data_IF_730361908697
#
_entry.id   IF_730361908697
#
_cell.length_a   1.000
_cell.length_b   1.000
_cell.length_c   1.000
_cell.angle_alpha   90.00
_cell.angle_beta   90.00
_cell.angle_gamma   90.00
#
_symmetry.space_group_name_H-M   'P 1'
#
loop_
_entity.id
_entity.type
_entity.pdbx_description
1 polymer ?
#
# COMPACT_ATOMS: atom_id res chain seq x y z
N UNK A 1 14.41 9.36 -13.56
CA UNK A 1 13.95 8.17 -12.47
C UNK A 1 13.16 8.79 -11.50
N UNK A 2 11.90 8.40 -11.51
CA UNK A 2 11.10 8.51 -10.35
C UNK A 2 11.77 10.04 -8.94
N UNK A 3 12.83 9.09 -8.56
CA UNK A 3 13.41 10.12 -7.72
C UNK A 3 14.26 11.37 -7.88
N UNK A 4 14.73 11.85 -9.28
CA UNK A 4 15.83 12.30 -9.83
C UNK A 4 14.79 13.29 -10.04
N UNK A 5 13.85 13.44 -10.83
CA UNK A 5 12.69 14.12 -11.18
C UNK A 5 11.57 14.55 -10.66
N UNK A 6 10.87 14.04 -9.27
CA UNK A 6 10.37 14.30 -8.40
C UNK A 6 10.44 14.26 -7.24
N UNK A 7 11.80 13.80 -6.52
CA UNK A 7 12.08 14.08 -5.44
C UNK A 7 13.83 14.01 -5.10
N UNK A 8 14.34 15.22 -6.30
CA UNK A 8 15.55 15.14 -6.09
C UNK A 8 15.86 16.14 -4.80
N UNK A 9 14.94 17.08 -4.07
CA UNK A 9 15.09 17.71 -2.85
C UNK A 9 15.11 16.47 -1.68
N UNK A 10 14.56 15.00 -1.63
CA UNK A 10 14.18 14.55 -0.06
C UNK A 10 15.72 13.84 -0.15
N UNK A 11 16.51 14.25 0.67
CA UNK A 11 17.63 13.39 1.35
C UNK A 11 17.41 11.98 1.36
N UNK A 12 16.54 12.18 2.34
CA UNK A 12 15.74 10.64 3.24
C UNK A 12 15.48 9.85 2.19
N UNK A 13 14.70 9.75 0.87
CA UNK A 13 14.39 9.29 -0.30
C UNK A 13 15.47 8.74 -1.18
N UNK A 14 16.43 10.10 -1.38
CA UNK A 14 17.58 9.62 -1.93
C UNK A 14 18.75 8.85 -1.38
N UNK A 15 18.94 9.15 0.12
CA UNK A 15 19.67 7.92 0.67
C UNK A 15 19.06 6.46 0.53
N UNK A 16 17.89 6.03 1.25
CA UNK A 16 17.08 5.05 0.94
C UNK A 16 17.11 4.37 -0.02
N UNK A 17 17.20 5.21 -1.39
CA UNK A 17 17.00 4.44 -2.38
C UNK A 17 17.92 3.02 -2.98
N UNK A 18 19.32 3.25 -2.85
CA UNK A 18 20.45 2.20 -3.25
C UNK A 18 19.76 0.61 -2.45
N UNK A 19 19.44 0.51 -1.08
CA UNK A 19 19.10 0.09 -0.07
C UNK A 19 17.77 -0.51 -0.84
N UNK A 20 16.75 0.19 -0.97
CA UNK A 20 15.36 -0.50 -1.27
C UNK A 20 15.28 -0.86 -3.02
N UNK A 21 16.12 -0.49 -3.31
CA UNK A 21 16.43 -1.30 -5.05
C UNK A 21 16.80 -2.03 -5.06
N UNK A 22 18.15 -2.29 -4.07
CA UNK A 22 18.60 -4.07 -3.74
C UNK A 22 17.53 -4.71 -3.26
N UNK A 23 16.66 -4.52 -2.47
CA UNK A 23 15.50 -5.30 -1.82
C UNK A 23 14.67 -5.57 -2.80
N UNK A 24 14.10 -4.62 -3.73
CA UNK A 24 13.45 -4.84 -5.16
C UNK A 24 13.59 -6.32 -5.51
N UNK A 25 15.32 -5.95 -6.32
CA UNK A 25 16.03 -6.99 -6.64
C UNK A 25 15.76 -8.82 -6.49
N UNK A 26 15.72 -8.88 -4.98
CA UNK A 26 15.86 -10.18 -4.25
C UNK A 26 13.96 -10.38 -3.72
N UNK A 27 13.23 -9.35 -3.97
CA UNK A 27 11.78 -9.94 -3.79
C UNK A 27 11.43 -11.17 -5.07
N UNK A 28 10.64 -12.31 -4.61
CA UNK A 28 10.63 -13.36 -5.45
C UNK A 28 9.52 -12.66 -6.86
N UNK A 29 9.17 -13.32 -7.96
CA UNK A 29 8.44 -13.31 -8.46
C UNK A 29 7.02 -13.40 -8.12
N UNK A 30 6.28 -12.05 -8.75
CA UNK A 30 4.64 -12.10 -8.47
C UNK A 30 4.01 -13.49 -8.28
N UNK A 31 3.30 -14.57 -7.86
CA UNK A 31 2.51 -15.57 -8.11
C UNK A 31 1.18 -15.37 -8.65
N UNK A 32 0.65 -14.00 -8.60
CA UNK A 32 -0.60 -13.79 -9.23
C UNK A 32 -0.54 -12.46 -8.66
N UNK A 33 -1.45 -11.14 -9.69
CA UNK A 33 -1.70 -9.92 -10.46
C UNK A 33 -3.38 -10.53 -10.00
N UNK A 34 -3.74 -9.41 -9.66
CA UNK A 34 -4.79 -8.55 -9.43
C UNK A 34 -5.35 -6.73 -10.03
N UNK A 35 -6.63 -6.66 -10.08
CA UNK A 35 -6.95 -5.54 -10.14
C UNK A 35 -6.95 -4.79 -8.58
N UNK A 36 -5.61 -3.64 -8.58
CA UNK A 36 -5.68 -2.81 -7.13
C UNK A 36 -6.25 -1.23 -7.79
N UNK A 37 -6.06 -0.67 -6.77
CA UNK A 37 -6.65 0.83 -6.61
C UNK A 37 -5.35 1.81 -6.15
N UNK A 38 -4.49 2.37 -6.93
CA UNK A 38 -2.98 2.52 -6.14
C UNK A 38 -3.37 4.12 -4.98
N UNK A 39 -4.71 4.52 -5.69
CA UNK A 39 -4.89 5.24 -4.76
C UNK A 39 -5.89 5.20 -4.61
N UNK A 40 -6.35 4.10 -3.27
CA UNK A 40 -7.17 3.64 -2.21
C UNK A 40 -7.50 4.28 -1.21
N UNK A 41 -8.73 5.22 -1.12
CA UNK A 41 -9.55 5.90 -0.17
C UNK A 41 -11.10 5.31 -0.15
N UNK A 42 -11.14 5.57 1.24
CA UNK A 42 -12.49 5.12 1.98
C UNK A 42 -13.63 5.80 0.83
N UNK A 43 -13.33 7.14 0.74
CA UNK A 43 -14.24 8.10 0.26
C UNK A 43 -15.47 7.48 -0.77
N UNK A 44 -14.17 6.88 -1.57
CA UNK A 44 -14.26 6.40 -2.98
C UNK A 44 -15.32 5.32 -3.19
N UNK A 45 -15.87 4.35 -1.72
CA UNK A 45 -17.18 3.73 -1.69
C UNK A 45 -18.56 4.43 -1.24
N UNK A 46 -19.36 4.08 -2.39
CA UNK A 46 -20.53 4.80 -2.11
C UNK A 46 -21.17 3.92 -1.11
N UNK A 47 -21.78 3.99 -0.16
CA UNK A 47 -22.75 3.08 0.76
C UNK A 47 -24.13 3.51 0.90
N UNK A 48 -25.29 2.57 -0.01
CA UNK A 48 -26.43 2.65 0.43
C UNK A 48 -27.12 1.53 0.77
N UNK A 49 -27.76 1.98 2.11
CA UNK A 49 -28.69 0.74 3.10
C UNK A 49 -27.40 -0.19 3.84
N UNK A 50 -26.47 0.12 4.10
CA UNK A 50 -25.06 -0.41 5.00
C UNK A 50 -24.36 -1.61 3.17
N UNK A 51 -24.75 -1.55 2.56
CA UNK A 51 -24.28 -2.03 1.27
C UNK A 51 -23.10 -1.20 0.40
N UNK A 52 -22.02 -1.81 -0.06
CA UNK A 52 -21.24 -0.62 -0.90
C UNK A 52 -22.30 -0.81 -2.23
N UNK A 53 -22.48 0.53 -2.97
CA UNK A 53 -23.53 0.29 -4.16
C UNK A 53 -22.67 0.92 -5.03
N UNK A 54 -21.63 1.66 -4.91
CA UNK A 54 -20.72 1.91 -6.09
C UNK A 54 -19.67 2.25 -5.48
N UNK A 55 -18.61 2.29 -6.59
CA UNK A 55 -17.56 2.77 -6.54
C UNK A 55 -16.66 3.79 -7.62
N UNK A 56 -16.06 5.01 -7.07
CA UNK A 56 -16.09 5.71 -8.14
C UNK A 56 -14.60 6.10 -7.65
N UNK A 57 -13.97 7.06 -8.89
CA UNK A 57 -12.64 7.44 -9.07
C UNK A 57 -11.85 6.36 -9.03
N UNK A 58 -12.01 5.79 -10.26
CA UNK A 58 -11.45 4.20 -10.73
C UNK A 58 -10.27 4.68 -11.73
N UNK A 59 -9.26 5.78 -11.99
CA UNK A 59 -9.05 6.42 -12.92
C UNK A 59 -7.23 5.55 -12.43
N UNK A 60 -6.82 5.26 -10.92
CA UNK A 60 -5.87 5.02 -10.77
C UNK A 60 -6.05 3.30 -10.48
N UNK A 61 -6.80 2.86 -11.70
CA UNK A 61 -6.78 1.74 -11.76
C UNK A 61 -6.17 0.63 -12.22
N UNK A 62 -5.28 -0.29 -11.62
CA UNK A 62 -4.03 -0.96 -12.66
C UNK A 62 -4.00 -2.53 -11.86
N UNK A 63 -3.24 -3.08 -12.81
CA UNK A 63 -3.23 -4.89 -12.74
C UNK A 63 -1.51 -4.34 -11.60
N UNK A 64 -1.83 -5.14 -10.81
CA UNK A 64 -0.95 -5.15 -9.57
C UNK A 64 -0.99 -6.43 -8.85
N UNK A 65 0.21 -6.32 -7.32
CA UNK A 65 -0.10 -7.48 -6.02
C UNK A 65 -1.49 -6.83 -5.74
N UNK A 66 -1.77 -7.61 -4.65
CA UNK A 66 -2.96 -6.94 -3.99
C UNK A 66 -2.40 -7.15 -2.41
N UNK A 67 -0.98 -7.46 -2.23
CA UNK A 67 -0.39 -6.60 -1.23
C UNK A 67 -0.04 -5.24 -1.14
N UNK A 68 0.08 -4.44 -2.37
CA UNK A 68 0.02 -2.94 -2.47
C UNK A 68 -1.27 -2.07 -2.23
N UNK A 69 -2.52 -2.92 -2.33
CA UNK A 69 -3.43 -1.87 -1.66
C UNK A 69 -3.47 -2.47 -0.50
N UNK A 70 -3.36 -3.18 0.58
CA UNK A 70 -2.76 -3.34 1.81
C UNK A 70 -2.26 -2.71 2.41
N UNK A 71 -0.58 -2.24 1.86
CA UNK A 71 -0.03 -1.29 1.83
C UNK A 71 -0.14 -0.09 1.77
N UNK A 72 -1.34 0.26 1.09
CA UNK A 72 -2.15 1.58 0.93
C UNK A 72 -2.61 1.81 2.41
N UNK A 73 -3.52 0.97 2.44
CA UNK A 73 -4.60 0.89 3.73
C UNK A 73 -3.78 0.89 4.81
N UNK A 74 -2.28 0.52 5.46
CA UNK A 74 -1.79 0.65 6.39
C UNK A 74 -1.62 2.34 6.62
N UNK A 75 -1.77 3.04 5.28
CA UNK A 75 -1.64 4.74 5.88
C UNK A 75 -2.94 5.43 6.29
N UNK A 76 -4.25 4.54 6.46
CA UNK A 76 -5.58 5.22 6.02
C UNK A 76 -6.42 4.89 7.44
N UNK A 77 -6.02 3.32 7.85
CA UNK A 77 -7.04 3.22 8.71
C UNK A 77 -5.86 2.45 9.91
N UNK A 78 -6.81 2.84 11.21
CA UNK A 78 -6.42 2.29 12.29
C UNK A 78 -6.21 0.78 12.80
N UNK A 79 -6.21 0.74 13.70
CA UNK A 79 -5.99 -1.20 13.97
C UNK A 79 -7.12 -1.81 14.17
N UNK A 80 -7.93 -0.97 14.62
CA UNK A 80 -9.45 -1.32 14.72
C UNK A 80 -10.32 -1.72 13.70
N UNK A 81 -10.07 -0.75 12.67
CA UNK A 81 -10.51 -0.71 11.07
C UNK A 81 -9.67 -1.89 10.57
N UNK A 82 -7.81 -1.73 10.16
CA UNK A 82 -7.88 -2.46 9.63
C UNK A 82 -8.45 -4.46 10.17
N UNK A 83 -8.42 -4.17 11.50
CA UNK A 83 -9.02 -5.64 11.71
C UNK A 83 -10.43 -6.28 11.59
N UNK A 84 -11.01 -5.09 11.06
CA UNK A 84 -12.38 -4.94 10.47
C UNK A 84 -12.49 -5.43 9.27
N UNK A 85 -11.55 -5.35 8.53
CA UNK A 85 -11.20 -5.08 6.83
C UNK A 85 -10.45 -6.43 6.55
N UNK A 86 -9.61 -6.94 7.23
CA UNK A 86 -8.93 -8.24 7.50
C UNK A 86 -10.24 -9.17 7.63
N UNK A 87 -11.09 -9.39 8.74
CA UNK A 87 -12.14 -10.27 8.86
C UNK A 87 -12.84 -10.23 7.79
N UNK A 88 -13.09 -9.33 7.49
CA UNK A 88 -14.49 -9.48 5.83
C UNK A 88 -13.49 -9.94 4.80
N UNK A 89 -12.49 -9.46 4.32
CA UNK A 89 -11.81 -10.01 3.38
C UNK A 89 -10.98 -11.16 3.16
N UNK A 90 -10.58 -12.01 4.63
CA UNK A 90 -10.62 -13.21 4.85
C UNK A 90 -11.62 -14.03 4.89
N UNK A 91 -13.20 -14.22 4.16
CA UNK A 91 -14.15 -14.74 4.09
C UNK A 91 -14.10 -15.00 2.62
N UNK A 92 -13.53 -14.45 1.92
CA UNK A 92 -13.43 -14.75 0.61
C UNK A 92 -11.71 -14.58 0.11
N UNK A 93 -10.60 -14.47 0.32
CA UNK A 93 -9.30 -14.62 -0.30
C UNK A 93 -8.58 -14.38 1.24
N UNK A 94 -7.53 -15.17 1.61
CA UNK A 94 -6.37 -14.80 2.56
C UNK A 94 -5.75 -13.37 2.20
N UNK A 95 -5.81 -12.66 3.63
CA UNK A 95 -4.73 -11.44 3.19
C UNK A 95 -3.30 -11.76 3.17
N UNK A 96 -2.57 -11.03 2.29
CA UNK A 96 -1.79 -11.10 1.23
C UNK A 96 -0.47 -11.38 2.68
N UNK A 97 0.35 -12.24 2.66
CA UNK A 97 1.85 -11.51 3.52
C UNK A 97 2.83 -10.77 3.28
N UNK A 98 2.86 -9.65 3.69
CA UNK A 98 3.59 -8.02 3.63
C UNK A 98 5.08 -8.53 4.25
N UNK A 99 5.41 -9.17 4.75
CA UNK A 99 6.90 -9.19 5.37
C UNK A 99 8.06 -8.72 4.60
N UNK A 100 7.81 -9.74 3.30
CA UNK A 100 8.87 -9.19 2.69
C UNK A 100 9.00 -8.11 1.46
N UNK A 101 7.29 -7.58 0.89
CA UNK A 101 7.04 -6.91 0.05
C UNK A 101 7.23 -5.58 1.06
N UNK A 102 6.85 -5.34 2.30
CA UNK A 102 6.74 -3.98 2.97
C UNK A 102 7.65 -3.27 3.11
N UNK A 103 9.02 -3.47 3.05
CA UNK A 103 9.92 -1.78 3.21
C UNK A 103 9.99 -1.60 1.27
N UNK A 104 9.56 -2.19 0.19
CA UNK A 104 10.09 -1.71 -0.94
C UNK A 104 8.51 -1.30 -1.19
N UNK A 105 7.15 -1.49 -0.77
CA UNK A 105 6.41 -1.02 -1.32
C UNK A 105 5.76 0.28 -0.70
N UNK A 106 6.24 0.24 0.24
CA UNK A 106 6.29 1.36 1.28
C UNK A 106 7.11 2.59 0.88
N UNK A 107 8.16 2.17 0.10
CA UNK A 107 9.10 3.35 -0.34
C UNK A 107 8.38 3.42 -1.37
N UNK A 108 7.99 2.70 -2.26
CA UNK A 108 7.27 3.02 -3.78
C UNK A 108 6.13 3.90 -3.68
N UNK A 109 5.38 3.34 -2.36
CA UNK A 109 4.02 4.10 -2.24
C UNK A 109 4.08 5.72 -1.51
N UNK A 110 5.55 6.08 -1.46
CA UNK A 110 6.12 6.98 -0.78
C UNK A 110 6.28 7.83 -2.00
N UNK A 111 6.43 7.58 -2.94
CA UNK A 111 7.04 7.79 -4.00
C UNK A 111 5.85 8.50 -5.18
N UNK A 112 5.02 7.47 -4.70
CA UNK A 112 3.84 8.55 -5.59
C UNK A 112 2.93 9.47 -5.41
N UNK A 113 3.40 9.72 -3.66
CA UNK A 113 2.53 11.01 -2.94
C UNK A 113 1.35 11.26 -2.61
N UNK A 114 0.27 9.85 -2.65
CA UNK A 114 -0.73 9.97 -2.12
C UNK A 114 -1.39 10.03 -1.46
N UNK A 115 -0.79 9.87 -0.57
CA UNK A 115 -1.01 10.52 0.93
C UNK A 115 -0.16 11.23 1.52
N UNK A 116 -0.78 11.71 2.70
CA UNK A 116 -0.23 13.26 3.29
C UNK A 116 1.47 12.96 3.11
N UNK A 117 2.33 14.13 2.78
CA UNK A 117 4.00 14.26 2.52
C UNK A 117 3.94 13.92 4.25
N UNK A 118 4.97 12.65 4.63
CA UNK A 118 6.12 12.81 5.73
C UNK A 118 7.30 12.38 4.91
N UNK A 119 7.92 13.03 6.88
CA UNK A 119 9.86 12.18 6.24
C UNK A 119 9.62 10.85 6.22
N UNK A 120 10.81 10.24 5.24
CA UNK A 120 10.62 9.13 4.89
C UNK A 120 10.66 7.58 6.10
N UNK A 121 11.48 8.44 6.72
CA UNK A 121 11.95 7.85 8.61
C UNK A 121 10.78 7.28 8.96
N UNK A 122 9.61 8.34 8.99
CA UNK A 122 8.14 7.99 9.90
C UNK A 122 7.49 7.11 8.76
N UNK A 123 7.42 7.96 7.87
CA UNK A 123 6.96 6.61 6.64
C UNK A 123 7.01 5.50 6.57
N UNK A 124 8.47 5.19 6.80
CA UNK A 124 8.59 3.55 6.96
C UNK A 124 8.09 2.79 8.52
N UNK A 125 8.48 3.87 9.12
CA UNK A 125 7.96 3.14 10.63
C UNK A 125 6.31 3.10 11.05
N UNK A 126 5.57 3.42 9.90
CA UNK A 126 4.06 3.44 10.12
C UNK A 126 3.32 1.89 10.29
N UNK A 127 2.87 1.80 11.49
CA UNK A 127 2.10 0.41 12.27
C UNK A 127 2.35 -0.50 11.31
N UNK A 128 2.44 -1.73 11.52
CA UNK A 128 1.97 -2.96 11.11
C UNK A 128 0.88 -3.30 11.31
N UNK A 129 -0.20 -3.34 10.32
CA UNK A 129 -1.97 -3.74 10.27
C UNK A 129 -2.34 -4.64 10.02
N UNK A 130 -1.57 -5.38 9.27
CA UNK A 130 -1.93 -7.09 8.71
C UNK A 130 -0.52 -7.76 8.85
N UNK A 131 -0.14 -7.86 9.42
CA UNK A 131 0.64 -9.34 10.07
C UNK A 131 -0.06 -10.57 9.65
N UNK A 132 0.89 -11.44 9.37
CA UNK A 132 0.34 -12.87 9.34
C UNK A 132 -0.43 -13.36 10.95
N UNK A 133 -1.57 -14.27 11.11
CA UNK A 133 -1.77 -14.83 11.90
C UNK A 133 -0.54 -15.96 12.89
N UNK A 134 -0.11 -15.62 13.89
CA UNK A 134 0.57 -16.61 14.19
C UNK A 134 0.04 -18.37 13.95
#
# INVERSE_FOLDING_TARGET
MLVEQYHSYNTGIKELLPAISAEALRLPEPSESSLIMVDMDPTQFLVRNSSVAALVDTEAYALGSRAFDFIALEYILDQRKASALARGYSRILSVPDLTLVRPVYRYFYRLLEIQEKSEIAIWQAQPLLFEPSP
#
